data_IF_815143043366
#
_entry.id   IF_815143043366
#
_cell.length_a   1.000
_cell.length_b   1.000
_cell.length_c   1.000
_cell.angle_alpha   90.00
_cell.angle_beta   90.00
_cell.angle_gamma   90.00
#
_symmetry.space_group_name_H-M   'P 1'
#
loop_
_entity.id
_entity.type
_entity.pdbx_description
1 polymer ?
#
# COMPACT_ATOMS: atom_id res chain seq x y z
N UNK A 1 -22.74 -12.90 -1.13
CA UNK A 1 -22.80 -12.38 -0.17
C UNK A 1 -22.15 -13.65 1.20
N UNK A 2 -20.83 -13.68 1.52
CA UNK A 2 -20.01 -12.62 1.35
C UNK A 2 -18.37 -13.61 1.60
N UNK A 3 -17.36 -13.10 0.66
CA UNK A 3 -16.48 -13.77 0.97
C UNK A 3 -15.28 -13.12 2.04
N UNK A 4 -15.12 -13.25 3.38
CA UNK A 4 -14.10 -12.84 3.92
C UNK A 4 -12.45 -13.35 3.64
N UNK A 5 -12.09 -12.79 3.14
CA UNK A 5 -10.55 -12.86 3.16
C UNK A 5 -10.07 -12.29 4.06
N UNK A 6 -9.52 -12.53 5.39
CA UNK A 6 -8.44 -11.75 6.36
C UNK A 6 -7.46 -12.42 6.09
N UNK A 7 -6.49 -11.56 5.23
CA UNK A 7 -5.29 -11.91 5.09
C UNK A 7 -4.48 -11.13 6.06
N UNK A 8 -4.41 -11.52 7.64
CA UNK A 8 -3.40 -11.35 8.39
C UNK A 8 -1.60 -11.63 8.32
N UNK A 9 -0.84 -10.75 8.23
CA UNK A 9 1.13 -10.97 7.73
C UNK A 9 2.17 -12.23 8.73
N UNK A 10 2.55 -12.89 7.84
CA UNK A 10 3.50 -13.34 8.28
C UNK A 10 4.36 -13.05 9.04
N UNK A 11 5.09 -12.80 10.01
CA UNK A 11 6.80 -12.42 10.31
C UNK A 11 7.61 -13.40 9.94
N UNK A 12 8.66 -12.91 9.44
CA UNK A 12 9.89 -13.66 9.03
C UNK A 12 11.04 -12.53 8.86
N UNK A 13 11.88 -12.78 9.67
CA UNK A 13 13.34 -12.95 10.36
C UNK A 13 14.14 -12.09 9.03
N UNK A 14 14.62 -10.49 9.23
CA UNK A 14 15.52 -10.11 8.73
C UNK A 14 17.17 -11.01 8.21
N UNK A 15 16.88 -11.18 7.33
CA UNK A 15 18.62 -11.76 6.18
C UNK A 15 17.92 -11.37 4.95
N UNK A 16 19.33 -10.59 4.14
CA UNK A 16 19.95 -9.98 3.15
C UNK A 16 18.71 -10.59 1.89
N UNK A 17 17.52 -10.07 1.39
CA UNK A 17 17.09 -10.25 0.29
C UNK A 17 16.52 -9.13 -0.24
N UNK A 18 17.55 -8.58 -1.22
CA UNK A 18 16.97 -7.68 -2.07
C UNK A 18 15.58 -8.25 -2.51
N UNK A 19 14.17 -7.54 -2.74
CA UNK A 19 12.80 -7.81 -3.26
C UNK A 19 12.80 -8.04 -4.05
N UNK A 20 12.56 -9.22 -4.42
CA UNK A 20 12.30 -9.92 -5.77
C UNK A 20 10.97 -9.46 -5.96
N UNK A 21 11.09 -8.68 -6.86
CA UNK A 21 9.59 -7.96 -7.66
C UNK A 21 9.11 -9.53 -8.24
N UNK A 22 7.56 -8.83 -7.57
CA UNK A 22 6.50 -9.91 -7.90
C UNK A 22 5.88 -8.50 -9.46
N UNK A 23 5.79 -9.58 -10.34
CA UNK A 23 4.55 -9.07 -11.37
C UNK A 23 3.58 -9.86 -11.15
N UNK A 24 2.39 -9.42 -11.50
CA UNK A 24 0.80 -10.14 -11.73
C UNK A 24 0.76 -10.06 -13.39
N UNK A 25 0.61 -11.31 -14.10
CA UNK A 25 0.38 -11.50 -15.51
C UNK A 25 -0.77 -12.48 -15.03
N UNK A 26 -1.82 -12.65 -15.90
CA UNK A 26 -3.02 -13.10 -16.21
C UNK A 26 -3.41 -13.92 -14.69
N UNK A 27 -3.71 -12.67 -13.94
CA UNK A 27 -3.80 -13.56 -12.53
C UNK A 27 -2.88 -14.23 -11.65
N UNK A 28 -1.65 -14.67 -12.25
CA UNK A 28 -0.53 -15.18 -11.51
C UNK A 28 0.55 -14.21 -11.18
N UNK A 29 0.88 -14.64 -9.83
CA UNK A 29 2.04 -13.91 -9.27
C UNK A 29 3.36 -14.45 -9.69
N UNK A 30 4.12 -13.82 -10.78
CA UNK A 30 5.58 -14.29 -11.10
C UNK A 30 6.48 -13.43 -10.61
N UNK A 31 7.85 -14.09 -10.15
CA UNK A 31 9.18 -13.23 -10.37
C UNK A 31 9.57 -13.04 -11.12
N UNK A 32 10.75 -12.30 -11.15
CA UNK A 32 11.11 -11.46 -12.36
C UNK A 32 11.71 -12.27 -13.61
N UNK A 33 12.42 -13.59 -12.94
CA UNK A 33 13.24 -14.86 -13.51
C UNK A 33 11.68 -15.27 -14.27
N UNK A 34 10.76 -15.69 -13.11
CA UNK A 34 9.69 -16.53 -14.23
C UNK A 34 9.05 -15.42 -15.07
N UNK A 35 8.55 -14.15 -14.96
CA UNK A 35 8.17 -13.00 -16.27
C UNK A 35 9.29 -13.21 -17.33
N UNK A 36 10.59 -13.69 -17.25
CA UNK A 36 11.58 -13.62 -18.15
C UNK A 36 11.52 -14.80 -18.86
N UNK A 37 10.56 -15.67 -18.04
CA UNK A 37 10.27 -17.10 -18.84
C UNK A 37 8.98 -17.07 -19.26
N UNK A 38 8.84 -16.13 -19.95
CA UNK A 38 7.38 -16.06 -20.02
C UNK A 38 7.82 -16.03 -21.71
N UNK A 39 7.21 -17.82 -22.05
CA UNK A 39 7.70 -18.18 -23.57
C UNK A 39 6.56 -17.08 -24.72
N UNK A 40 7.51 -16.98 -25.72
CA UNK A 40 6.87 -16.52 -27.07
C UNK A 40 6.24 -17.54 -27.49
N UNK A 41 4.96 -17.34 -28.43
CA UNK A 41 4.23 -18.63 -28.36
C UNK A 41 4.51 -19.49 -29.07
N UNK A 42 4.54 -21.20 -28.82
CA UNK A 42 5.23 -22.06 -29.15
C UNK A 42 4.91 -22.12 -30.76
N UNK A 43 5.79 -22.54 -31.72
CA UNK A 43 5.55 -23.25 -32.93
C UNK A 43 4.37 -23.62 -33.54
N UNK A 44 4.23 -24.85 -32.38
CA UNK A 44 2.67 -25.47 -32.62
C UNK A 44 1.28 -24.67 -33.01
N UNK A 45 1.70 -23.52 -31.23
CA UNK A 45 0.95 -22.34 -30.91
C UNK A 45 0.15 -21.69 -32.57
N UNK A 46 1.31 -21.00 -33.04
CA UNK A 46 1.41 -20.51 -34.11
C UNK A 46 0.83 -21.01 -34.92
N UNK A 47 1.23 -21.88 -35.48
CA UNK A 47 0.81 -22.78 -36.94
C UNK A 47 -0.97 -23.17 -36.71
N UNK A 48 -1.29 -23.36 -35.41
CA UNK A 48 -3.09 -23.45 -35.07
C UNK A 48 -3.20 -21.85 -35.35
N UNK A 49 -2.54 -20.69 -34.96
CA UNK A 49 -3.29 -19.32 -35.44
C UNK A 49 -3.35 -19.47 -36.72
N UNK A 50 -2.43 -19.67 -37.34
CA UNK A 50 -1.73 -19.46 -38.67
C UNK A 50 -2.90 -20.30 -39.61
N UNK A 51 -3.84 -21.71 -39.28
CA UNK A 51 -4.41 -22.48 -39.49
C UNK A 51 -6.07 -22.21 -39.44
N UNK A 52 -6.24 -21.07 -38.55
CA UNK A 52 -7.59 -20.50 -38.09
C UNK A 52 -7.67 -19.48 -38.39
N UNK A 53 -6.45 -18.50 -39.00
CA UNK A 53 -6.93 -17.27 -39.24
C UNK A 53 -6.91 -17.18 -40.73
N UNK A 54 -6.60 -18.42 -41.53
CA UNK A 54 -6.49 -17.98 -43.04
C UNK A 54 -5.20 -17.35 -43.91
N UNK A 55 -4.57 -17.19 -43.25
CA UNK A 55 -3.29 -16.49 -43.39
C UNK A 55 -2.28 -17.03 -44.65
N UNK A 56 -2.09 -17.18 -45.63
CA UNK A 56 -0.59 -17.36 -46.44
C UNK A 56 0.18 -16.97 -45.62
N UNK A 57 1.83 -18.44 -45.62
CA UNK A 57 3.09 -18.50 -44.99
C UNK A 57 3.64 -17.04 -45.21
N UNK A 58 3.54 -16.59 -46.70
CA UNK A 58 4.38 -15.48 -46.96
C UNK A 58 3.73 -14.71 -46.47
N UNK A 59 2.58 -14.32 -46.22
CA UNK A 59 1.80 -12.61 -45.51
C UNK A 59 2.33 -13.26 -43.78
N UNK A 60 2.33 -14.18 -43.63
CA UNK A 60 2.94 -14.57 -42.30
C UNK A 60 4.54 -13.96 -42.18
N UNK A 61 5.49 -14.54 -42.88
CA UNK A 61 6.36 -13.89 -43.27
C UNK A 61 6.59 -12.72 -43.18
N UNK A 62 5.88 -11.74 -44.38
CA UNK A 62 5.80 -10.30 -44.19
C UNK A 62 5.18 -9.67 -43.24
N UNK A 63 4.52 -10.29 -42.42
CA UNK A 63 4.29 -9.79 -40.98
C UNK A 63 5.44 -10.58 -39.84
N UNK A 64 6.18 -10.72 -39.26
CA UNK A 64 7.03 -11.18 -38.52
C UNK A 64 8.28 -9.80 -39.04
N UNK A 65 8.38 -10.19 -40.51
CA UNK A 65 9.50 -9.33 -40.76
C UNK A 65 9.19 -7.58 -40.38
N UNK A 66 7.97 -7.81 -40.53
CA UNK A 66 7.68 -6.21 -40.27
C UNK A 66 7.47 -5.87 -38.60
N UNK A 67 7.14 -6.92 -37.89
CA UNK A 67 7.37 -6.79 -36.08
C UNK A 67 8.42 -7.10 -35.60
N UNK A 68 9.74 -7.44 -36.40
CA UNK A 68 11.44 -7.81 -35.86
C UNK A 68 11.21 -6.47 -35.92
N UNK A 69 11.49 -5.22 -37.28
CA UNK A 69 11.66 -4.19 -37.36
C UNK A 69 10.64 -3.45 -36.32
N UNK A 70 9.68 -3.48 -35.81
CA UNK A 70 8.79 -2.66 -35.50
C UNK A 70 8.71 -2.52 -33.80
N UNK A 71 9.27 -4.37 -33.48
CA UNK A 71 9.27 -4.56 -31.91
C UNK A 71 10.31 -3.57 -31.29
N UNK A 72 11.67 -4.09 -31.38
CA UNK A 72 12.51 -2.87 -30.42
C UNK A 72 12.00 -1.40 -30.21
N UNK A 73 11.33 -0.67 -31.00
CA UNK A 73 11.09 0.56 -31.26
C UNK A 73 9.99 0.92 -29.99
N UNK A 74 8.82 -0.48 -30.05
CA UNK A 74 7.98 -0.54 -29.03
C UNK A 74 8.65 -0.98 -27.91
N UNK A 75 9.21 -1.69 -27.71
CA UNK A 75 10.24 -2.50 -26.57
C UNK A 75 10.72 -1.12 -25.92
N UNK A 76 11.23 -0.52 -26.45
CA UNK A 76 12.36 1.08 -26.08
C UNK A 76 11.18 1.95 -25.44
N UNK A 77 10.11 2.29 -26.25
CA UNK A 77 9.33 3.13 -25.75
C UNK A 77 8.28 2.69 -24.30
N UNK A 78 8.03 1.29 -24.46
CA UNK A 78 7.13 0.99 -23.25
C UNK A 78 8.11 0.80 -22.10
N UNK A 79 9.35 0.15 -22.13
CA UNK A 79 10.20 0.35 -20.99
C UNK A 79 10.06 2.10 -20.65
N UNK A 80 10.62 2.89 -21.32
CA UNK A 80 10.65 3.99 -20.77
C UNK A 80 9.10 4.43 -20.47
N UNK A 81 8.36 4.27 -20.69
CA UNK A 81 7.02 4.93 -20.13
C UNK A 81 6.84 4.16 -18.78
N UNK A 82 6.76 2.91 -19.01
CA UNK A 82 6.40 2.14 -17.84
C UNK A 82 7.57 1.93 -16.36
N UNK A 83 8.92 2.32 -16.65
CA UNK A 83 9.72 2.46 -16.00
C UNK A 83 9.58 2.93 -14.42
N UNK A 84 9.42 4.32 -14.96
CA UNK A 84 9.09 5.60 -13.98
C UNK A 84 8.20 5.28 -13.25
N UNK A 85 6.99 4.86 -13.36
CA UNK A 85 5.64 4.26 -12.86
C UNK A 85 5.69 3.01 -12.50
N UNK A 86 6.64 2.10 -12.56
CA UNK A 86 7.07 0.65 -11.30
C UNK A 86 8.14 1.48 -10.67
N UNK A 87 8.69 2.59 -10.71
CA UNK A 87 9.56 3.07 -9.48
C UNK A 87 8.38 3.58 -8.80
N UNK A 88 7.91 4.64 -9.17
CA UNK A 88 6.66 5.55 -7.98
C UNK A 88 6.42 4.64 -7.13
N UNK A 89 5.97 3.26 -7.82
CA UNK A 89 5.04 2.33 -6.72
C UNK A 89 5.94 1.98 -6.24
N UNK A 90 7.14 1.42 -6.29
CA UNK A 90 7.76 1.10 -5.21
C UNK A 90 8.17 1.88 -4.51
N UNK A 91 8.33 3.49 -4.10
CA UNK A 91 8.56 4.59 -3.39
C UNK A 91 7.20 4.39 -2.51
N UNK A 92 6.02 4.81 -3.32
CA UNK A 92 4.64 4.50 -2.52
C UNK A 92 4.71 3.31 -1.40
N UNK A 93 5.00 2.09 -2.12
CA UNK A 93 4.65 1.09 -1.00
C UNK A 93 5.89 1.19 0.00
N UNK A 94 7.06 1.58 -0.15
CA UNK A 94 7.85 2.26 0.85
C UNK A 94 7.54 3.25 1.64
N UNK A 95 6.99 4.09 2.12
CA UNK A 95 6.46 5.25 2.06
C UNK A 95 5.20 4.15 3.01
N UNK A 96 4.42 3.10 2.55
CA UNK A 96 3.30 2.93 3.46
C UNK A 96 3.69 2.19 4.29
N UNK A 97 4.74 1.04 4.45
CA UNK A 97 5.70 0.41 5.08
C UNK A 97 6.17 1.46 5.81
N UNK A 98 6.69 2.63 6.06
CA UNK A 98 7.56 3.43 6.83
C UNK A 98 6.40 4.28 7.98
N UNK A 99 5.35 4.51 7.20
CA UNK A 99 4.18 5.15 8.10
C UNK A 99 3.21 4.35 8.88
N UNK A 100 3.18 2.68 8.38
CA UNK A 100 2.59 1.91 9.46
C UNK A 100 3.42 1.20 10.42
N UNK A 101 4.37 1.54 10.39
CA UNK A 101 5.82 1.04 11.19
C UNK A 101 5.57 2.12 12.46
N UNK A 102 5.43 3.13 12.04
CA UNK A 102 5.30 4.84 12.97
C UNK A 102 4.17 4.03 14.05
N UNK A 103 4.66 4.07 15.50
CA UNK A 103 3.42 4.03 16.31
C UNK A 103 2.49 5.23 16.37
N UNK A 104 0.99 4.54 15.92
CA UNK A 104 0.69 6.18 15.70
C UNK A 104 -0.47 6.06 17.37
N UNK A 105 -0.28 7.24 17.79
CA UNK A 105 -0.41 7.68 19.12
C UNK A 105 -2.08 7.45 18.38
N UNK A 106 -2.97 6.59 19.41
CA UNK A 106 -4.41 6.49 19.23
C UNK A 106 -5.11 7.50 20.14
N UNK A 107 -6.30 8.24 18.94
CA UNK A 107 -6.69 9.69 19.10
C UNK A 107 -7.91 9.30 19.08
N UNK A 108 -8.70 9.60 20.68
CA UNK A 108 -10.24 9.53 20.64
C UNK A 108 -11.54 10.29 20.59
N UNK A 109 -10.57 11.48 20.09
CA UNK A 109 -11.01 13.04 20.25
C UNK A 109 -11.24 13.45 21.38
N UNK A 110 -12.27 14.37 21.74
CA UNK A 110 -12.99 14.95 22.63
C UNK A 110 -13.70 14.25 23.53
N UNK A 111 -13.59 13.99 25.51
CA UNK A 111 -14.04 13.60 26.50
C UNK A 111 -15.28 13.63 26.25
N UNK A 112 -16.04 12.31 26.35
CA UNK A 112 -17.73 12.83 26.46
C UNK A 112 -17.41 11.18 27.49
N UNK A 113 -18.98 11.51 28.57
CA UNK A 113 -19.43 10.69 29.14
C UNK A 113 -19.84 9.24 28.89
N UNK A 114 -20.45 8.93 28.22
CA UNK A 114 -20.96 8.04 27.69
C UNK A 114 -19.99 7.29 26.61
N UNK A 115 -18.92 7.80 26.45
CA UNK A 115 -17.66 7.34 25.51
C UNK A 115 -16.42 6.40 26.22
N UNK A 116 -16.56 5.38 25.92
CA UNK A 116 -15.48 3.90 26.27
C UNK A 116 -14.10 4.89 26.04
N UNK A 117 -13.01 4.59 26.50
CA UNK A 117 -11.51 5.04 26.24
C UNK A 117 -11.15 4.16 26.54
N UNK A 118 -9.98 3.59 25.80
CA UNK A 118 -9.06 2.26 25.65
C UNK A 118 -7.41 2.73 26.35
N UNK A 119 -7.03 2.28 27.11
CA UNK A 119 -6.00 2.26 27.75
C UNK A 119 -4.76 2.57 26.63
N UNK A 120 -3.61 3.77 27.00
CA UNK A 120 -3.00 3.95 25.86
C UNK A 120 -3.63 5.47 24.92
N UNK A 121 -4.86 5.68 24.96
CA UNK A 121 -5.34 6.39 24.05
C UNK A 121 -5.48 7.92 24.30
N UNK A 122 -5.67 9.18 23.49
CA UNK A 122 -5.35 10.37 23.81
C UNK A 122 -6.92 10.73 23.44
N UNK A 123 -7.04 12.38 24.85
CA UNK A 123 -8.30 12.53 24.04
C UNK A 123 -7.84 14.13 24.79
N UNK A 124 -8.57 15.20 24.52
CA UNK A 124 -9.17 16.07 24.71
C UNK A 124 -10.12 16.55 25.79
N UNK A 125 -9.74 17.37 26.70
CA UNK A 125 -11.31 18.06 27.86
C UNK A 125 -10.23 19.39 28.25
N UNK A 126 -11.48 20.61 27.93
CA UNK A 126 -10.86 21.97 27.98
C UNK A 126 -10.27 22.52 27.80
N UNK A 127 -9.67 21.87 26.69
CA UNK A 127 -8.12 22.82 25.68
C UNK A 127 -7.05 21.66 26.27
N UNK A 128 -6.95 20.78 27.42
CA UNK A 128 -6.39 20.33 27.96
C UNK A 128 -5.94 18.79 26.94
N UNK A 129 -4.77 18.37 26.96
CA UNK A 129 -4.39 16.92 25.98
C UNK A 129 -3.95 15.83 27.40
N UNK A 130 -4.76 14.92 27.14
CA UNK A 130 -5.11 13.36 28.34
C UNK A 130 -4.62 12.13 27.49
N UNK A 131 -3.86 11.82 28.54
CA UNK A 131 -3.70 10.26 28.65
C UNK A 131 -3.43 9.06 29.03
N UNK A 132 -4.96 8.61 28.62
CA UNK A 132 -5.56 7.06 29.28
C UNK A 132 -4.65 6.41 29.54
N UNK A 133 -4.26 6.17 31.00
CA UNK A 133 -3.58 5.02 31.91
C UNK A 133 -4.00 3.88 31.69
N UNK A 134 -5.79 3.65 31.91
CA UNK A 134 -6.38 2.70 31.92
C UNK A 134 -7.49 2.61 31.41
N UNK A 135 -8.18 1.58 30.85
CA UNK A 135 -9.56 1.67 30.10
C UNK A 135 -10.36 2.53 31.74
N UNK A 136 -11.63 3.28 30.61
CA UNK A 136 -12.55 3.87 31.52
C UNK A 136 -13.73 4.59 30.73
N UNK A 137 -14.68 4.88 31.22
CA UNK A 137 -15.81 5.56 31.05
C UNK A 137 -16.53 5.99 31.93
N UNK A 138 -16.78 7.46 32.04
CA UNK A 138 -17.67 8.21 32.31
C UNK A 138 -17.02 9.06 33.25
N UNK A 139 -15.65 8.54 33.50
CA UNK A 139 -14.62 9.00 34.71
C UNK A 139 -13.91 10.29 33.54
N UNK A 140 -13.69 11.37 33.95
CA UNK A 140 -13.79 12.68 33.40
C UNK A 140 -12.55 13.27 33.55
N UNK A 141 -11.36 13.50 32.39
CA UNK A 141 -9.90 13.49 32.88
C UNK A 141 -9.74 15.22 33.78
N UNK A 142 -8.88 15.24 35.00
CA UNK A 142 -8.84 15.91 35.52
C UNK A 142 -9.50 15.74 37.25
N UNK A 143 -10.65 14.76 37.19
CA UNK A 143 -11.05 14.62 38.49
C UNK A 143 -10.28 13.87 39.83
N UNK A 144 -8.88 13.68 39.46
CA UNK A 144 -8.29 12.97 40.37
C UNK A 144 -7.92 11.31 40.54
N UNK A 145 -8.89 10.67 40.07
CA UNK A 145 -9.28 9.27 39.91
C UNK A 145 -8.04 8.58 39.66
N UNK A 146 -6.21 8.80 39.09
CA UNK A 146 -5.20 8.28 38.11
C UNK A 146 -5.47 7.66 37.10
N UNK A 147 -6.69 7.76 36.64
CA UNK A 147 -6.91 7.39 35.23
C UNK A 147 -6.51 7.99 34.06
N UNK A 148 -6.39 9.27 34.52
CA UNK A 148 -5.69 10.48 32.81
C UNK A 148 -4.69 10.52 33.48
N UNK A 149 -3.86 11.42 32.63
CA UNK A 149 -2.15 11.74 32.70
C UNK A 149 -2.12 13.03 32.07
N UNK A 150 -2.19 13.83 32.44
CA UNK A 150 -1.71 15.27 31.81
C UNK A 150 -0.86 15.33 31.14
N UNK A 151 -1.27 15.46 29.31
CA UNK A 151 -0.04 15.76 28.54
C UNK A 151 0.44 16.81 28.20
N UNK A 152 -0.44 17.46 27.81
CA UNK A 152 -0.96 19.11 27.27
C UNK A 152 -1.95 20.21 28.28
N UNK A 153 -1.02 21.19 29.09
CA UNK A 153 -1.92 21.83 29.88
C UNK A 153 -2.55 22.81 28.77
N UNK A 154 -3.94 23.62 28.95
CA UNK A 154 -4.06 25.10 28.34
C UNK A 154 -3.51 25.47 28.33
N UNK A 155 -3.45 26.50 27.35
CA UNK A 155 -3.16 27.83 27.19
C UNK A 155 -4.11 28.83 28.12
N UNK A 156 -3.45 29.93 28.42
CA UNK A 156 -4.30 30.91 28.94
C UNK A 156 -4.44 31.53 28.18
N UNK A 157 -5.61 32.88 28.26
CA UNK A 157 -5.55 33.17 27.04
C UNK A 157 -4.69 34.60 27.38
N UNK A 158 -4.12 35.13 26.13
CA UNK A 158 -3.08 36.50 26.08
C UNK A 158 -3.49 37.58 25.95
N UNK A 159 -3.01 38.41 27.14
CA UNK A 159 -3.45 39.47 27.75
C UNK A 159 -3.40 40.32 26.68
N UNK A 160 -3.36 40.55 25.99
CA UNK A 160 -3.28 41.39 24.58
C UNK A 160 -4.36 41.49 23.78
N UNK A 161 -5.47 40.48 23.42
CA UNK A 161 -6.38 40.25 22.83
C UNK A 161 -7.80 41.51 23.13
N UNK A 162 -7.36 42.64 23.11
CA UNK A 162 -8.38 43.56 23.66
C UNK A 162 -9.09 43.99 22.22
N UNK A 163 -10.53 43.55 22.04
CA UNK A 163 -11.07 44.18 21.00
C UNK A 163 -12.33 45.16 21.30
#
# INVERSE_FOLDING_TARGET
MSVDTVTRPISGSLGSNAMTRKYLIDGALLTAEQVAEIKNPTEAQKRQFIAQSGISDQRLQEIETTMDAIAPVIRDYVVKAVTPLVDRLCQVEQKMVELNERPLVPWAGTWESQKEFKRHTFCSDRGAMWFAMTDSKGVRPGSGDGVWRLVVKAGRDGKDATR
#
